data_IF_413221079577
#
_entry.id   IF_413221079577
#
_cell.length_a   1.000
_cell.length_b   1.000
_cell.length_c   1.000
_cell.angle_alpha   90.00
_cell.angle_beta   90.00
_cell.angle_gamma   90.00
#
_symmetry.space_group_name_H-M   'P 1'
#
loop_
_entity.id
_entity.type
_entity.pdbx_description
1 polymer ?
#
# COMPACT_ATOMS: atom_id res chain seq x y z
N UNK A 1 -9.71 52.98 -15.71
CA UNK A 1 -11.45 53.54 -16.14
C UNK A 1 -11.00 53.36 -17.50
N UNK A 2 -10.47 52.42 -18.38
CA UNK A 2 -10.23 51.53 -19.41
C UNK A 2 -10.25 50.17 -19.75
N UNK A 3 -10.38 49.22 -18.37
CA UNK A 3 -9.97 47.81 -18.31
C UNK A 3 -11.20 47.46 -18.68
N UNK A 4 -12.71 47.85 -18.42
CA UNK A 4 -13.54 47.50 -17.59
C UNK A 4 -14.91 47.86 -18.95
N UNK A 5 -14.38 48.10 -20.24
CA UNK A 5 -15.40 48.66 -21.38
C UNK A 5 -15.61 47.32 -21.85
N UNK A 6 -14.99 46.13 -22.44
CA UNK A 6 -15.30 44.84 -22.42
C UNK A 6 -16.27 43.68 -21.93
N UNK A 7 -16.25 44.42 -20.59
CA UNK A 7 -17.10 43.11 -19.79
C UNK A 7 -18.34 43.23 -19.76
N UNK A 8 -18.83 44.74 -19.90
CA UNK A 8 -20.38 45.17 -20.10
C UNK A 8 -20.77 44.76 -21.27
N UNK A 9 -20.59 44.38 -22.46
CA UNK A 9 -21.09 43.75 -23.84
C UNK A 9 -21.05 42.03 -23.85
N UNK A 10 -20.96 41.35 -22.46
CA UNK A 10 -20.59 39.90 -22.40
C UNK A 10 -22.03 39.35 -21.98
N UNK A 11 -22.41 38.93 -22.55
CA UNK A 11 -23.58 37.91 -22.19
C UNK A 11 -23.44 37.50 -20.70
N UNK A 12 -24.56 37.62 -19.85
CA UNK A 12 -24.15 37.08 -18.80
C UNK A 12 -24.26 35.62 -18.55
N UNK A 13 -24.56 34.68 -19.65
CA UNK A 13 -23.67 33.27 -19.50
C UNK A 13 -22.28 33.28 -19.87
N UNK A 14 -21.94 34.13 -21.13
CA UNK A 14 -20.59 34.11 -20.43
C UNK A 14 -19.52 34.51 -19.91
N UNK A 15 -20.28 35.43 -19.33
CA UNK A 15 -19.42 35.55 -17.79
C UNK A 15 -19.27 34.58 -16.92
N UNK A 16 -20.43 34.09 -16.56
CA UNK A 16 -20.58 32.87 -15.41
C UNK A 16 -19.90 31.61 -16.04
N UNK A 17 -19.12 31.81 -17.32
CA UNK A 17 -18.93 30.27 -17.96
C UNK A 17 -17.19 30.81 -17.52
N UNK A 18 -16.63 31.68 -17.60
CA UNK A 18 -15.61 32.29 -17.66
C UNK A 18 -15.13 32.65 -15.96
N UNK A 19 -16.10 32.61 -15.47
CA UNK A 19 -16.01 32.60 -13.86
C UNK A 19 -15.70 31.11 -13.65
N UNK A 20 -16.65 30.30 -13.87
CA UNK A 20 -16.25 29.13 -13.50
C UNK A 20 -15.04 28.22 -13.92
N UNK A 21 -14.62 28.68 -14.84
CA UNK A 21 -13.62 28.53 -15.56
C UNK A 21 -12.19 29.19 -14.62
N UNK A 22 -12.41 30.27 -14.60
CA UNK A 22 -11.12 30.66 -13.50
C UNK A 22 -11.28 30.41 -12.30
N UNK A 23 -12.19 30.03 -11.29
CA UNK A 23 -12.48 29.13 -10.46
C UNK A 23 -12.13 27.45 -10.53
N UNK A 24 -12.35 27.02 -11.62
CA UNK A 24 -11.31 25.33 -11.99
C UNK A 24 -9.84 25.61 -12.31
N UNK A 25 -9.85 26.16 -12.30
CA UNK A 25 -7.77 26.45 -13.18
C UNK A 25 -7.48 26.93 -11.42
N UNK A 26 -7.94 28.12 -10.49
CA UNK A 26 -7.19 28.49 -9.33
C UNK A 26 -7.05 27.05 -8.44
N UNK A 27 -8.02 26.30 -8.81
CA UNK A 27 -8.62 24.77 -8.05
C UNK A 27 -7.18 23.97 -7.99
N UNK A 28 -7.37 23.57 -10.05
CA UNK A 28 -6.50 22.97 -10.39
C UNK A 28 -4.65 23.08 -9.65
N UNK A 29 -4.68 24.76 -10.29
CA UNK A 29 -2.95 25.03 -10.04
C UNK A 29 -2.95 25.00 -8.43
N UNK A 30 -3.46 25.62 -8.20
CA UNK A 30 -2.92 25.20 -6.29
C UNK A 30 -3.30 23.71 -5.99
N UNK A 31 -3.91 22.90 -6.30
CA UNK A 31 -3.83 21.54 -5.70
C UNK A 31 -2.56 20.85 -6.24
N UNK A 32 -2.20 21.04 -7.90
CA UNK A 32 -0.85 20.51 -8.60
C UNK A 32 0.17 21.31 -7.54
N UNK A 33 0.10 22.50 -6.90
CA UNK A 33 1.17 23.34 -6.50
C UNK A 33 1.82 22.75 -4.99
N UNK A 34 0.62 22.23 -4.69
CA UNK A 34 0.74 21.86 -3.12
C UNK A 34 0.98 20.61 -3.71
N UNK A 35 0.56 19.58 -4.33
CA UNK A 35 1.14 18.28 -4.48
C UNK A 35 2.84 18.29 -5.13
N UNK A 36 3.12 19.35 -5.81
CA UNK A 36 4.27 19.61 -5.92
C UNK A 36 5.45 19.73 -5.01
N UNK A 37 5.17 21.03 -3.53
CA UNK A 37 5.81 20.80 -2.38
C UNK A 37 5.56 20.10 -1.64
N UNK A 38 4.61 19.33 -1.74
CA UNK A 38 4.64 18.00 -0.73
C UNK A 38 5.79 17.10 -1.17
N UNK A 39 5.46 16.65 -2.62
CA UNK A 39 6.61 15.40 -2.76
C UNK A 39 7.88 16.00 -2.46
N UNK A 40 8.52 17.44 -2.89
CA UNK A 40 9.79 18.28 -3.06
C UNK A 40 10.65 18.03 -1.25
N UNK A 41 9.11 18.02 -0.59
CA UNK A 41 9.74 18.23 1.06
C UNK A 41 9.36 16.69 1.73
N UNK A 42 8.88 16.05 1.13
CA UNK A 42 8.60 14.90 1.50
C UNK A 42 7.17 14.85 2.40
N UNK A 43 6.40 15.70 2.17
CA UNK A 43 5.32 15.60 3.09
C UNK A 43 6.09 16.89 4.41
N UNK A 44 7.07 17.35 5.26
CA UNK A 44 7.29 18.51 5.82
C UNK A 44 6.53 19.52 6.01
N UNK A 45 6.14 20.06 4.95
CA UNK A 45 5.84 21.61 4.68
C UNK A 45 4.09 21.29 4.87
N UNK A 46 3.30 20.19 5.30
CA UNK A 46 2.16 20.15 5.61
C UNK A 46 2.30 18.73 6.64
N UNK A 47 0.84 19.04 7.61
CA UNK A 47 0.32 18.24 8.66
C UNK A 47 -0.42 17.39 8.05
N UNK A 48 -0.42 16.21 8.24
CA UNK A 48 -1.33 15.53 7.50
C UNK A 48 -2.43 14.49 9.09
N UNK A 49 -3.61 14.56 9.37
CA UNK A 49 -3.98 13.88 10.07
C UNK A 49 -3.41 12.20 10.24
N UNK A 50 -3.64 11.74 11.12
CA UNK A 50 -2.45 10.49 11.39
C UNK A 50 -3.59 9.51 10.34
N UNK A 51 -4.44 8.98 10.42
CA UNK A 51 -5.37 8.02 10.10
C UNK A 51 -5.36 8.22 8.45
N UNK A 52 -5.30 9.76 7.89
CA UNK A 52 -5.33 9.87 6.67
C UNK A 52 -3.64 9.67 5.96
N UNK A 53 -2.48 9.78 6.78
CA UNK A 53 -1.44 10.08 6.38
C UNK A 53 -1.42 8.43 6.49
N UNK A 54 -1.54 7.17 7.25
CA UNK A 54 -2.05 6.04 7.91
C UNK A 54 -2.15 5.13 6.56
N UNK A 55 -3.79 5.61 5.80
CA UNK A 55 -4.50 5.41 5.09
C UNK A 55 -3.20 5.28 3.45
N UNK A 56 -2.90 6.95 3.31
CA UNK A 56 -2.10 7.03 2.02
C UNK A 56 -0.69 6.07 2.26
N UNK A 57 -0.18 5.90 3.24
CA UNK A 57 1.29 4.95 3.53
C UNK A 57 1.04 3.47 2.47
N UNK A 58 -0.10 2.87 3.30
CA UNK A 58 -1.43 1.80 3.26
C UNK A 58 -1.30 1.44 1.66
N UNK A 59 -2.66 3.05 0.98
CA UNK A 59 -2.22 2.38 -0.69
C UNK A 59 -0.88 2.71 -1.20
N UNK A 60 0.43 3.39 -1.01
CA UNK A 60 1.23 3.45 -2.10
C UNK A 60 2.17 2.11 -1.56
N UNK A 61 1.91 1.48 -0.47
CA UNK A 61 2.95 0.12 -0.07
C UNK A 61 2.20 -0.75 -0.97
N UNK A 62 0.59 -0.89 -1.00
CA UNK A 62 0.15 -1.77 -1.99
C UNK A 62 0.50 -1.87 -3.55
N UNK A 63 0.13 -0.37 -3.78
CA UNK A 63 0.49 -0.02 -5.18
C UNK A 63 1.63 -0.06 -5.55
N UNK A 64 3.16 -0.33 -4.74
CA UNK A 64 4.27 -0.35 -5.15
C UNK A 64 4.45 -1.73 -5.48
N UNK A 65 4.03 -2.68 -4.46
CA UNK A 65 4.04 -4.20 -4.23
C UNK A 65 2.85 -4.67 -5.62
N UNK A 66 2.02 -3.84 -6.68
CA UNK A 66 0.78 -3.94 -7.49
C UNK A 66 -0.29 -5.08 -6.93
N UNK A 67 -0.30 -5.26 -5.75
CA UNK A 67 -1.23 -5.53 -4.48
C UNK A 67 -2.97 -5.05 -4.55
N UNK A 68 -3.44 -5.92 -5.72
CA UNK A 68 -4.98 -5.52 -5.52
C UNK A 68 -5.74 -6.65 -4.74
N UNK A 69 -5.69 -6.60 -3.34
CA UNK A 69 -6.25 -7.07 -2.51
C UNK A 69 -6.97 -5.69 -1.79
N UNK A 70 -8.99 -6.05 -1.90
CA UNK A 70 -9.91 -5.23 -1.05
C UNK A 70 -10.03 -5.86 0.38
N UNK A 71 -9.61 -5.76 1.06
CA UNK A 71 -9.47 -6.54 2.88
C UNK A 71 -8.91 -5.82 3.74
N UNK A 72 -10.34 -5.90 5.37
CA UNK A 72 -10.19 -4.39 5.80
C UNK A 72 -8.80 -5.11 6.78
N UNK A 73 -9.31 -6.66 7.74
CA UNK A 73 -7.82 -6.98 7.98
C UNK A 73 -6.81 -7.16 7.26
N UNK A 74 -6.16 -7.62 5.99
CA UNK A 74 -5.24 -7.05 5.13
C UNK A 74 -4.50 -5.52 5.63
N UNK A 75 -5.49 -4.26 5.40
CA UNK A 75 -4.83 -3.45 5.70
C UNK A 75 -4.88 -3.08 6.77
N UNK A 76 -5.29 -3.33 8.03
CA UNK A 76 -5.26 -3.46 9.48
C UNK A 76 -3.60 -4.05 9.93
N UNK A 77 -3.44 -5.75 9.10
CA UNK A 77 -1.89 -5.88 9.66
C UNK A 77 -0.86 -4.94 9.15
N UNK A 78 -0.82 -4.13 7.58
CA UNK A 78 -0.24 -3.13 7.75
C UNK A 78 -0.10 -1.97 8.16
N UNK A 79 -1.28 -1.40 8.56
CA UNK A 79 -1.20 -0.49 9.64
C UNK A 79 -0.34 -1.43 10.69
N UNK A 80 -0.44 -2.46 11.19
CA UNK A 80 0.21 -2.67 12.78
C UNK A 80 1.69 -3.30 12.26
N UNK A 81 1.93 -3.41 11.34
CA UNK A 81 3.60 -3.30 10.94
C UNK A 81 4.40 -2.24 10.35
N UNK A 82 3.08 -1.21 9.80
CA UNK A 82 3.86 0.08 10.72
C UNK A 82 3.73 0.72 11.18
N UNK A 83 3.31 0.48 12.79
CA UNK A 83 3.55 0.90 14.07
C UNK A 83 4.32 0.38 15.01
N UNK A 84 4.56 -1.43 14.61
CA UNK A 84 5.53 -2.26 15.48
C UNK A 84 6.77 -1.85 15.02
N UNK A 85 7.33 -1.09 14.35
CA UNK A 85 8.86 -0.43 13.78
C UNK A 85 9.51 -1.53 13.72
N UNK A 86 8.90 -2.53 13.29
CA UNK A 86 9.79 -3.56 12.46
C UNK A 86 10.70 -3.95 11.25
N UNK A 87 9.85 -2.46 10.37
CA UNK A 87 11.29 -1.59 9.55
C UNK A 87 12.36 -1.41 9.70
N UNK A 88 12.08 -0.61 10.79
CA UNK A 88 13.43 -0.03 11.68
C UNK A 88 14.69 -1.01 11.93
N UNK A 89 14.36 -2.84 11.64
CA UNK A 89 15.19 -3.56 11.67
C UNK A 89 16.26 -3.64 10.42
N UNK A 90 17.57 -4.16 10.73
CA UNK A 90 18.42 -3.56 8.76
C UNK A 90 17.97 -5.07 8.24
N UNK A 91 17.74 -5.16 7.29
CA UNK A 91 17.71 -6.22 6.03
C UNK A 91 18.87 -6.20 4.83
N UNK A 92 19.01 -7.55 4.85
CA UNK A 92 20.01 -7.48 4.08
C UNK A 92 20.00 -8.86 2.82
N UNK A 93 20.43 -8.94 1.90
CA UNK A 93 20.12 -10.05 0.87
C UNK A 93 21.28 -11.23 1.08
N UNK A 94 20.35 -12.71 1.62
CA UNK A 94 20.71 -13.35 1.71
C UNK A 94 21.10 -14.20 0.45
N UNK A 95 22.36 -14.69 -0.31
CA UNK A 95 22.87 -15.40 -1.55
C UNK A 95 22.62 -17.14 -1.05
N UNK A 96 21.32 -17.63 -1.97
CA UNK A 96 21.37 -18.90 -1.79
C UNK A 96 21.87 -19.73 -2.21
N UNK A 97 23.33 -19.65 -3.13
CA UNK A 97 24.24 -20.15 -4.03
C UNK A 97 25.15 -19.05 -4.35
N UNK A 98 26.53 -19.38 -4.61
CA UNK A 98 27.43 -18.32 -5.01
C UNK A 98 27.54 -18.24 -6.19
N UNK A 99 26.54 -19.31 -6.93
CA UNK A 99 26.44 -19.18 -8.52
C UNK A 99 25.19 -18.88 -8.91
N UNK A 100 24.13 -18.67 -7.88
CA UNK A 100 22.98 -18.78 -8.29
C UNK A 100 22.38 -16.96 -7.62
N UNK A 101 22.46 -16.50 -8.87
CA UNK A 101 22.08 -14.82 -8.63
C UNK A 101 20.23 -15.00 -8.61
N UNK A 102 19.29 -15.79 -9.10
CA UNK A 102 18.23 -14.90 -9.35
C UNK A 102 17.74 -15.37 -7.56
N UNK A 103 18.31 -15.91 -6.91
CA UNK A 103 17.14 -16.45 -6.09
C UNK A 103 17.66 -15.33 -4.66
N UNK A 104 17.51 -13.89 -4.91
CA UNK A 104 18.18 -13.15 -3.99
C UNK A 104 17.17 -12.82 -2.81
N UNK A 105 17.72 -13.30 -1.81
CA UNK A 105 16.21 -13.44 -0.43
C UNK A 105 16.33 -11.94 0.62
N UNK A 106 15.20 -11.07 0.93
CA UNK A 106 15.39 -10.04 1.68
C UNK A 106 15.44 -11.17 3.79
N UNK A 107 16.25 -11.08 4.02
CA UNK A 107 16.35 -11.40 5.22
C UNK A 107 16.71 -10.11 6.73
N UNK A 108 16.23 -10.77 8.08
CA UNK A 108 16.95 -9.51 8.67
C UNK A 108 18.17 -9.87 9.45
N UNK A 109 19.04 -9.17 9.87
CA UNK A 109 20.30 -9.09 10.07
C UNK A 109 20.12 -10.03 11.70
N UNK A 110 21.38 -10.84 12.08
CA UNK A 110 21.17 -11.30 13.07
C UNK A 110 20.92 -12.66 12.96
N UNK A 111 19.98 -13.34 12.11
CA UNK A 111 19.48 -14.76 12.49
C UNK A 111 18.10 -14.77 12.56
N UNK A 112 17.30 -13.89 12.91
CA UNK A 112 16.14 -13.54 13.57
C UNK A 112 15.07 -13.48 12.68
N UNK A 113 14.04 -14.45 13.51
CA UNK A 113 12.73 -14.75 11.93
C UNK A 113 12.27 -13.71 11.56
N UNK A 114 11.37 -13.81 10.86
CA UNK A 114 10.15 -12.41 10.06
C UNK A 114 9.34 -12.35 11.60
N UNK A 115 8.85 -13.47 12.31
CA UNK A 115 8.13 -13.39 13.57
C UNK A 115 6.06 -13.75 13.05
N UNK A 116 5.53 -13.49 14.26
CA UNK A 116 4.01 -13.34 13.57
C UNK A 116 3.52 -12.65 12.98
N UNK A 117 3.49 -11.37 13.03
CA UNK A 117 3.43 -10.28 12.34
C UNK A 117 3.47 -10.41 10.67
N UNK A 118 4.43 -10.66 10.37
CA UNK A 118 5.35 -11.11 9.23
C UNK A 118 4.21 -12.23 8.71
N UNK A 119 3.94 -13.15 9.64
CA UNK A 119 3.31 -14.70 8.57
C UNK A 119 2.24 -14.36 8.78
N UNK A 120 1.36 -13.50 9.73
CA UNK A 120 -0.01 -13.24 9.58
C UNK A 120 -0.56 -11.91 8.07
N UNK A 121 0.65 -11.04 7.81
CA UNK A 121 0.83 -10.46 6.57
C UNK A 121 0.85 -11.61 5.41
N UNK A 122 1.40 -12.46 5.41
CA UNK A 122 1.84 -13.58 4.11
C UNK A 122 0.31 -14.32 3.86
N UNK A 123 0.19 -14.77 5.00
CA UNK A 123 -1.21 -15.60 5.16
C UNK A 123 -2.48 -14.38 4.52
N UNK A 124 -2.57 -13.62 5.18
CA UNK A 124 -3.71 -12.68 4.36
C UNK A 124 -3.22 -12.37 2.56
N UNK A 125 -2.11 -12.10 2.59
CA UNK A 125 -1.52 -12.23 1.28
C UNK A 125 -1.84 -12.97 0.18
N UNK A 126 -1.76 -14.15 -0.03
CA UNK A 126 -1.56 -15.51 -0.52
C UNK A 126 -3.42 -15.62 -0.12
N UNK A 127 -3.91 -15.84 0.37
CA UNK A 127 -5.33 -16.04 0.96
C UNK A 127 -6.02 -14.62 -0.24
N UNK A 128 -5.74 -13.49 -0.13
CA UNK A 128 -6.42 -12.70 -0.87
C UNK A 128 -6.17 -12.63 -2.56
N UNK A 129 -5.08 -13.43 -2.75
CA UNK A 129 -4.73 -13.98 -3.98
C UNK A 129 -5.39 -15.17 -4.69
N UNK A 130 -5.97 -15.45 -3.29
CA UNK A 130 -7.26 -16.71 -4.06
C UNK A 130 -6.14 -17.97 -3.72
N UNK A 131 -5.03 -18.12 -3.05
CA UNK A 131 -4.27 -19.41 -3.14
C UNK A 131 -5.07 -20.39 -1.70
N UNK A 132 -5.40 -21.12 -1.81
CA UNK A 132 -5.92 -21.83 -0.86
C UNK A 132 -5.21 -23.12 0.33
N UNK A 133 -4.28 -23.67 -0.68
CA UNK A 133 -3.49 -24.99 -0.02
C UNK A 133 -2.03 -24.56 -0.48
N UNK A 134 -1.20 -25.60 0.02
CA UNK A 134 -0.09 -25.33 -0.25
C UNK A 134 0.61 -27.14 -0.18
N UNK A 135 1.58 -26.94 -0.48
CA UNK A 135 2.67 -28.36 -0.60
C UNK A 135 3.94 -27.80 -0.26
N UNK A 136 4.80 -28.81 1.04
CA UNK A 136 5.87 -28.58 0.71
C UNK A 136 6.49 -29.79 -0.11
N UNK A 137 7.38 -29.36 -1.39
CA UNK A 137 7.62 -29.72 -2.28
C UNK A 137 9.51 -30.66 -1.59
N UNK A 138 10.50 -29.99 -0.90
CA UNK A 138 11.30 -30.43 -0.40
C UNK A 138 11.96 -29.57 0.87
N UNK A 139 12.55 -30.08 1.81
CA UNK A 139 13.12 -29.03 2.73
C UNK A 139 14.55 -30.12 2.72
N UNK A 140 15.57 -29.17 2.69
CA UNK A 140 17.19 -29.10 2.75
C UNK A 140 17.55 -28.70 3.56
N UNK A 141 18.79 -28.99 4.79
CA UNK A 141 18.96 -29.11 5.87
C UNK A 141 20.40 -27.88 5.57
N UNK A 142 20.57 -26.93 5.61
CA UNK A 142 21.69 -25.47 4.68
C UNK A 142 22.63 -25.19 6.33
N UNK A 143 23.83 -24.94 5.80
CA UNK A 143 24.28 -24.41 7.27
C UNK A 143 24.69 -23.13 6.50
N UNK A 144 24.46 -21.88 6.78
CA UNK A 144 24.59 -20.63 6.59
C UNK A 144 25.64 -19.99 7.43
N UNK A 145 26.89 -19.30 6.51
CA UNK A 145 27.65 -18.79 7.23
C UNK A 145 28.83 -19.46 7.72
N UNK A 146 28.56 -21.06 8.19
CA UNK A 146 29.18 -21.88 9.31
C UNK A 146 29.20 -21.51 10.91
N UNK A 147 27.91 -21.11 10.61
CA UNK A 147 26.98 -20.72 12.35
C UNK A 147 25.73 -20.44 12.41
N UNK A 148 24.77 -20.82 11.64
CA UNK A 148 23.49 -21.03 11.11
C UNK A 148 22.81 -22.11 10.55
N UNK A 149 22.38 -23.10 10.96
CA UNK A 149 21.52 -24.50 10.62
C UNK A 149 20.40 -23.33 10.16
N UNK A 150 19.74 -23.98 9.03
CA UNK A 150 18.44 -23.44 8.76
C UNK A 150 17.77 -24.34 7.55
N UNK A 151 16.84 -24.62 7.39
CA UNK A 151 16.01 -25.24 6.35
C UNK A 151 15.85 -24.59 5.18
N UNK A 152 16.10 -24.39 3.94
CA UNK A 152 15.79 -24.42 3.00
C UNK A 152 14.76 -25.46 2.07
N UNK A 153 13.29 -24.79 2.00
CA UNK A 153 12.03 -25.31 2.19
C UNK A 153 11.54 -24.68 0.49
N UNK A 154 11.06 -26.04 -0.61
CA UNK A 154 10.17 -25.53 -1.99
C UNK A 154 9.00 -25.70 -1.36
N UNK A 155 7.91 -24.34 -1.35
CA UNK A 155 6.83 -24.67 -1.40
C UNK A 155 5.99 -23.95 -2.38
N UNK A 156 5.05 -25.52 -2.84
CA UNK A 156 4.37 -24.97 -3.89
C UNK A 156 2.83 -24.56 -3.31
N UNK A 157 2.36 -23.52 -4.12
CA UNK A 157 0.79 -22.79 -3.79
C UNK A 157 -0.27 -22.98 -4.82
N UNK A 158 -1.07 -23.49 -4.35
CA UNK A 158 -2.37 -23.95 -5.05
C UNK A 158 -3.92 -23.43 -4.71
N UNK A 159 -4.41 -23.30 -5.62
CA UNK A 159 -5.68 -22.73 -5.89
C UNK A 159 -6.83 -24.04 -5.91
N UNK A 160 -8.21 -23.97 -5.42
CA UNK A 160 -8.64 -24.92 -5.53
C UNK A 160 -10.13 -25.06 -6.65
N UNK A 161 -9.92 -25.79 -7.74
CA UNK A 161 -11.08 -25.54 -8.20
C UNK A 161 -12.24 -25.66 -7.81
N UNK A 162 -12.91 -25.83 -6.88
CA UNK A 162 -14.28 -26.27 -5.96
C UNK A 162 -14.87 -25.13 -6.05
N UNK A 163 -16.36 -24.83 -5.94
CA UNK A 163 -16.83 -23.98 -5.71
C UNK A 163 -17.61 -23.76 -4.29
N UNK A 164 -17.35 -25.39 -3.47
CA UNK A 164 -17.53 -24.97 -2.05
C UNK A 164 -16.88 -25.05 -1.01
N UNK A 165 -16.90 -23.55 0.05
CA UNK A 165 -15.87 -22.87 0.16
C UNK A 165 -15.27 -23.97 1.53
N UNK A 166 -16.41 -25.08 2.13
CA UNK A 166 -15.74 -25.83 3.06
C UNK A 166 -14.51 -27.14 2.78
N UNK A 167 -14.19 -27.39 1.21
CA UNK A 167 -13.48 -27.75 0.87
C UNK A 167 -12.07 -26.84 0.81
N UNK A 168 -11.47 -25.83 1.18
CA UNK A 168 -10.81 -24.92 1.65
C UNK A 168 -10.09 -25.24 3.00
N UNK A 169 -10.50 -26.14 3.65
CA UNK A 169 -9.99 -26.55 4.74
C UNK A 169 -9.52 -28.27 5.09
N UNK A 170 -10.03 -28.91 3.63
CA UNK A 170 -9.68 -30.25 3.32
C UNK A 170 -8.19 -30.49 3.09
N UNK A 171 -7.50 -31.62 3.80
CA UNK A 171 -6.56 -32.11 2.96
C UNK A 171 -7.06 -33.44 2.52
N UNK A 172 -5.25 -32.57 1.06
CA UNK A 172 -6.16 -33.73 -0.44
C UNK A 172 -4.71 -34.72 -0.39
N UNK A 173 -4.75 -35.97 -0.84
CA UNK A 173 -3.75 -36.72 -1.28
C UNK A 173 -3.12 -36.54 -3.03
N UNK A 174 -2.34 -37.10 -2.88
CA UNK A 174 -1.86 -37.18 -3.92
C UNK A 174 -2.15 -37.28 -5.55
N UNK A 175 -3.61 -38.33 -5.31
CA UNK A 175 -4.22 -38.48 -6.26
C UNK A 175 -5.01 -37.54 -6.92
N UNK A 176 -5.65 -35.97 -5.53
CA UNK A 176 -6.58 -35.59 -6.21
C UNK A 176 -6.12 -34.35 -6.52
N UNK A 177 -4.64 -34.42 -7.07
CA UNK A 177 -3.96 -33.26 -7.99
C UNK A 177 -4.47 -32.76 -8.87
N UNK A 178 -5.49 -33.27 -9.78
CA UNK A 178 -6.14 -32.39 -10.64
C UNK A 178 -7.91 -31.45 -9.98
N UNK A 179 -7.87 -31.76 -8.57
CA UNK A 179 -8.55 -30.40 -8.15
C UNK A 179 -7.68 -29.31 -7.68
N UNK A 180 -6.76 -28.99 -7.76
CA UNK A 180 -6.00 -27.81 -7.66
C UNK A 180 -5.11 -27.87 -8.73
N UNK A 181 -4.81 -26.50 -9.08
CA UNK A 181 -4.02 -25.70 -9.84
C UNK A 181 -3.29 -25.10 -9.00
N UNK A 182 -1.73 -25.47 -9.26
CA UNK A 182 -0.74 -25.10 -9.27
C UNK A 182 -0.40 -23.53 -9.82
N UNK A 183 -0.43 -22.60 -8.70
CA UNK A 183 -0.11 -20.89 -8.81
C UNK A 183 1.14 -20.59 -8.90
N UNK A 184 2.02 -20.86 -8.04
CA UNK A 184 3.49 -20.46 -7.86
C UNK A 184 4.29 -21.17 -6.85
N UNK A 185 5.46 -21.01 -6.93
CA UNK A 185 5.96 -21.56 -5.93
C UNK A 185 7.35 -20.75 -5.46
N UNK A 186 7.58 -20.97 -3.43
CA UNK A 186 8.36 -19.99 -3.43
C UNK A 186 8.90 -20.96 -2.45
N UNK A 187 10.72 -20.17 -2.23
CA UNK A 187 11.70 -20.53 -1.21
C UNK A 187 11.54 -19.94 -0.35
N UNK A 188 11.68 -20.50 1.22
CA UNK A 188 11.84 -19.68 2.49
C UNK A 188 12.98 -20.48 3.33
N UNK A 189 13.48 -20.03 3.78
CA UNK A 189 14.26 -20.67 4.70
C UNK A 189 14.00 -21.16 6.09
N UNK A 190 14.36 -21.68 6.96
CA UNK A 190 13.57 -21.66 8.49
C UNK A 190 14.43 -22.25 9.35
N UNK A 191 14.47 -21.07 10.51
CA UNK A 191 16.18 -21.26 11.33
C UNK A 191 16.01 -22.95 12.22
N UNK A 192 14.21 -23.13 12.66
CA UNK A 192 14.11 -24.49 13.44
C UNK A 192 12.98 -24.91 13.02
N UNK A 193 13.29 -25.63 11.65
CA UNK A 193 11.86 -26.29 11.10
C UNK A 193 11.42 -27.23 11.99
N UNK A 194 10.13 -27.05 12.30
CA UNK A 194 9.62 -27.89 13.35
C UNK A 194 9.91 -29.12 12.60
N UNK A 195 9.90 -30.28 12.99
CA UNK A 195 9.92 -31.53 12.56
C UNK A 195 8.72 -32.18 12.45
N UNK A 196 7.13 -31.77 11.71
CA UNK A 196 6.64 -32.08 11.52
C UNK A 196 6.57 -32.73 10.27
N UNK A 197 7.03 -33.23 9.89
CA UNK A 197 7.55 -34.23 8.42
C UNK A 197 7.42 -35.18 9.25
N UNK A 198 7.81 -36.37 10.46
CA UNK A 198 8.18 -37.44 10.60
C UNK A 198 6.48 -38.12 10.73
N UNK A 199 5.52 -37.42 11.67
CA UNK A 199 4.07 -38.17 12.13
C UNK A 199 3.00 -37.43 10.95
N UNK A 200 3.00 -36.69 10.19
CA UNK A 200 1.62 -35.86 9.61
C UNK A 200 2.02 -35.77 7.99
N UNK A 201 3.46 -35.93 7.62
CA UNK A 201 3.49 -35.74 6.15
C UNK A 201 3.53 -37.78 5.88
N UNK A 202 3.65 -38.46 6.39
CA UNK A 202 4.10 -39.74 6.33
C UNK A 202 2.90 -40.46 5.30
N UNK A 203 1.47 -39.71 5.81
CA UNK A 203 0.07 -39.82 5.25
C UNK A 203 0.06 -40.03 3.69
N UNK A 204 -1.00 -40.27 3.08
CA UNK A 204 -0.97 -40.04 1.58
C UNK A 204 -1.32 -38.40 1.02
N UNK A 205 -1.17 -37.69 2.14
CA UNK A 205 -1.98 -35.77 1.70
C UNK A 205 -0.79 -35.84 1.77
N UNK A 206 -0.70 -34.64 0.76
CA UNK A 206 0.14 -33.58 0.08
C UNK A 206 0.13 -32.43 -0.06
N UNK A 207 -1.42 -31.73 0.06
CA UNK A 207 -1.78 -30.50 -0.06
C UNK A 207 -2.36 -30.23 0.96
N UNK A 208 -1.80 -29.30 1.50
CA UNK A 208 -2.73 -29.05 2.88
C UNK A 208 -3.07 -27.20 3.25
N UNK A 209 -4.20 -27.05 3.69
CA UNK A 209 -4.98 -25.54 3.27
C UNK A 209 -3.83 -24.80 3.98
N UNK A 210 -3.73 -23.65 3.59
CA UNK A 210 -2.99 -22.17 4.00
C UNK A 210 -2.67 -22.10 5.57
N UNK A 211 -3.98 -22.27 5.96
CA UNK A 211 -4.57 -21.93 7.60
C UNK A 211 -4.17 -23.01 8.50
N UNK A 212 -3.49 -24.15 7.90
CA UNK A 212 -3.21 -25.57 8.66
C UNK A 212 -1.34 -25.03 9.43
N UNK A 213 -0.84 -24.79 9.07
CA UNK A 213 0.67 -24.59 9.12
C UNK A 213 1.44 -23.84 7.92
N UNK A 214 1.07 -22.59 7.19
CA UNK A 214 1.55 -21.85 6.48
C UNK A 214 2.44 -20.87 7.65
N UNK A 215 1.27 -20.11 8.77
CA UNK A 215 1.24 -19.22 9.54
C UNK A 215 2.62 -19.47 10.59
N UNK A 216 2.57 -20.78 10.67
CA UNK A 216 3.92 -21.20 11.81
C UNK A 216 5.59 -21.33 11.08
N UNK A 217 5.23 -21.73 9.82
CA UNK A 217 6.24 -21.78 8.70
C UNK A 217 7.01 -20.56 8.37
N UNK A 218 5.99 -19.66 8.21
CA UNK A 218 6.56 -18.16 8.13
C UNK A 218 6.71 -17.55 9.22
N UNK A 219 6.50 -17.43 10.60
CA UNK A 219 6.76 -17.13 11.75
C UNK A 219 8.42 -17.48 11.92
N UNK A 220 8.70 -18.61 11.79
CA UNK A 220 9.84 -18.75 12.00
C UNK A 220 10.86 -19.27 10.49
N UNK A 221 10.26 -18.17 9.68
CA UNK A 221 11.12 -17.68 8.47
C UNK A 221 12.45 -16.91 8.66
N UNK A 222 13.62 -16.76 7.99
CA UNK A 222 14.38 -15.81 8.04
C UNK A 222 14.31 -14.96 6.78
N UNK A 223 13.65 -15.38 6.12
CA UNK A 223 13.21 -15.18 4.68
C UNK A 223 12.25 -14.63 4.06
N UNK A 224 11.84 -12.77 3.81
CA UNK A 224 10.76 -12.53 3.47
C UNK A 224 10.49 -13.45 1.69
N UNK A 225 9.36 -13.38 1.49
CA UNK A 225 8.58 -13.76 0.06
C UNK A 225 8.65 -12.94 -0.65
N UNK A 226 9.30 -11.51 -0.52
CA UNK A 226 8.89 -10.47 -1.61
C UNK A 226 9.40 -9.19 -1.03
N UNK A 227 9.74 -8.07 -1.89
CA UNK A 227 10.52 -6.92 -1.33
C UNK A 227 9.48 -6.08 -0.54
N UNK A 228 8.32 -6.44 0.20
CA UNK A 228 7.79 -5.76 1.55
C UNK A 228 8.03 -5.49 2.58
N UNK A 229 9.58 -5.92 2.86
CA UNK A 229 9.89 -4.97 3.99
C UNK A 229 10.37 -4.07 3.83
N UNK A 230 10.89 -3.85 2.49
CA UNK A 230 11.98 -2.92 2.03
C UNK A 230 11.26 -1.42 1.36
N UNK A 231 9.77 -1.87 0.99
CA UNK A 231 8.75 -1.24 0.82
C UNK A 231 8.32 -0.35 1.70
N UNK A 232 7.69 -1.15 2.43
CA UNK A 232 7.26 -0.99 4.15
C UNK A 232 7.88 -0.02 4.82
N UNK A 233 9.35 -0.18 4.78
CA UNK A 233 10.78 0.91 5.49
C UNK A 233 10.54 2.03 4.71
N UNK A 234 10.23 2.49 3.42
CA UNK A 234 10.20 3.65 2.24
C UNK A 234 9.10 4.22 3.03
N UNK A 235 8.06 3.64 2.82
CA UNK A 235 6.57 4.12 3.00
C UNK A 235 6.57 4.44 4.26
N UNK A 236 6.83 3.67 5.67
CA UNK A 236 6.79 4.08 6.58
C UNK A 236 7.86 5.23 7.42
N UNK A 237 8.85 5.85 6.81
CA UNK A 237 9.63 6.51 6.95
C UNK A 237 9.30 7.54 5.61
N UNK A 238 8.05 7.75 5.09
CA UNK A 238 8.28 9.37 4.53
C UNK A 238 8.87 9.36 3.06
N UNK A 239 9.42 8.15 2.80
CA UNK A 239 10.42 7.87 1.49
C UNK A 239 9.64 7.33 0.67
N UNK A 240 8.04 8.03 -0.13
CA UNK A 240 6.96 7.82 -1.04
C UNK A 240 6.81 8.74 -1.51
N UNK A 241 5.60 9.02 -2.66
CA UNK A 241 4.83 10.09 -3.65
C UNK A 241 3.34 10.21 -3.11
N UNK A 242 3.40 10.98 -2.71
CA UNK A 242 1.97 11.56 -2.12
C UNK A 242 1.10 12.05 -3.33
N UNK A 243 -0.43 11.12 -3.31
CA UNK A 243 -1.50 11.71 -4.62
C UNK A 243 -1.69 12.32 -4.51
N UNK A 244 -2.29 13.07 -6.14
CA UNK A 244 -2.61 14.20 -6.29
C UNK A 244 -3.61 14.61 -5.99
N UNK A 245 -4.51 13.57 -5.93
CA UNK A 245 -5.94 13.64 -5.31
C UNK A 245 -6.12 14.43 -3.92
N UNK A 246 -5.29 13.91 -2.98
CA UNK A 246 -5.05 14.76 -2.09
C UNK A 246 -5.42 16.33 -1.49
N UNK A 247 -3.93 16.77 -2.58
CA UNK A 247 -3.50 17.98 -2.67
C UNK A 247 -5.44 19.04 -3.66
N UNK A 248 -5.56 18.12 -4.44
CA UNK A 248 -6.75 18.72 -5.53
C UNK A 248 -8.30 18.97 -4.34
N UNK A 249 -7.76 17.81 -3.43
CA UNK A 249 -9.06 18.20 -2.52
C UNK A 249 -8.90 18.98 -1.26
N UNK A 250 -7.70 19.23 -1.11
CA UNK A 250 -6.82 20.03 -0.21
C UNK A 250 -7.33 21.44 -0.67
N UNK A 251 -6.89 22.07 -1.88
CA UNK A 251 -7.38 23.16 -2.51
C UNK A 251 -8.86 23.00 -2.40
N UNK A 252 -9.62 22.26 -3.14
CA UNK A 252 -11.01 22.40 -2.87
C UNK A 252 -11.70 22.65 -1.55
N UNK A 253 -11.46 21.97 -0.23
CA UNK A 253 -11.88 22.58 0.68
C UNK A 253 -11.26 23.80 1.59
N UNK A 254 -10.29 24.44 0.55
CA UNK A 254 -9.44 25.34 1.18
C UNK A 254 -10.62 26.58 0.47
N UNK A 255 -10.35 26.67 -0.94
CA UNK A 255 -11.29 27.73 -1.86
C UNK A 255 -12.97 27.71 -1.03
N UNK A 256 -13.64 26.53 -0.91
CA UNK A 256 -14.83 26.58 -0.30
C UNK A 256 -15.04 26.75 1.01
N UNK A 257 -13.59 26.85 1.92
CA UNK A 257 -14.00 27.87 3.37
C UNK A 257 -14.46 26.91 4.20
N UNK A 258 -14.29 25.39 3.44
CA UNK A 258 -15.40 24.24 4.72
C UNK A 258 -13.81 24.06 5.87
N UNK A 259 -12.39 23.91 4.92
CA UNK A 259 -11.43 23.61 6.11
C UNK A 259 -11.01 22.48 7.10
N UNK A 260 -11.59 20.97 6.47
CA UNK A 260 -11.78 19.84 7.83
C UNK A 260 -10.44 19.80 8.66
N UNK A 261 -9.37 20.18 8.10
CA UNK A 261 -8.41 19.96 9.31
C UNK A 261 -7.63 18.45 8.50
N UNK A 262 -7.71 17.92 7.58
CA UNK A 262 -7.12 16.97 7.71
C UNK A 262 -5.77 17.02 6.97
N UNK A 263 -5.45 17.80 6.44
CA UNK A 263 -4.55 18.53 5.39
C UNK A 263 -3.99 19.95 5.86
N UNK A 264 -2.89 20.32 6.96
CA UNK A 264 -3.05 21.58 7.07
C UNK A 264 -1.29 22.19 6.60
N UNK A 265 -1.58 23.49 6.36
CA UNK A 265 -0.27 23.73 6.18
C UNK A 265 0.70 24.06 7.28
N UNK A 266 1.90 23.42 7.26
CA UNK A 266 3.01 23.41 8.26
C UNK A 266 4.13 24.44 8.23
N UNK A 267 4.61 24.98 6.94
CA UNK A 267 5.46 25.86 6.58
C UNK A 267 5.01 27.45 6.15
N UNK A 268 5.87 28.36 6.19
CA UNK A 268 5.67 29.93 5.48
C UNK A 268 5.23 29.97 4.75
N UNK A 269 5.53 29.29 3.68
CA UNK A 269 5.72 29.25 2.28
C UNK A 269 4.11 28.84 1.87
N UNK A 270 3.88 27.79 2.49
CA UNK A 270 2.71 27.17 2.08
C UNK A 270 1.52 27.74 2.33
N UNK A 271 1.71 28.10 3.80
CA UNK A 271 0.83 29.24 4.74
C UNK A 271 0.44 30.66 3.59
N UNK A 272 1.82 31.48 3.60
CA UNK A 272 1.37 32.59 2.22
C UNK A 272 0.40 31.96 1.11
N UNK A 273 0.55 31.19 0.32
CA UNK A 273 0.24 30.43 -1.19
C UNK A 273 -1.47 30.23 -0.65
N UNK A 274 -1.83 29.50 0.52
CA UNK A 274 -3.54 29.58 1.35
C UNK A 274 -3.68 30.74 1.35
N UNK A 275 -3.08 31.51 1.80
CA UNK A 275 -4.00 33.07 2.16
C UNK A 275 -4.20 33.10 0.57
N UNK A 276 -3.15 33.54 -0.69
CA UNK A 276 -3.73 33.81 -1.56
C UNK A 276 -4.82 33.09 -2.43
N UNK A 277 -4.48 31.72 -2.73
CA UNK A 277 -5.49 30.95 -3.00
C UNK A 277 -7.08 31.35 -1.76
N UNK A 278 -7.03 31.45 -0.85
CA UNK A 278 -8.31 31.80 -0.23
C UNK A 278 -9.30 32.72 -0.63
N UNK A 279 -8.47 33.99 -0.61
CA UNK A 279 -8.89 35.37 -1.14
C UNK A 279 -9.20 35.43 -2.67
N UNK A 280 -8.22 34.86 -3.39
CA UNK A 280 -8.86 34.41 -4.86
C UNK A 280 -10.02 33.70 -4.80
N UNK A 281 -10.67 32.65 -4.18
CA UNK A 281 -11.69 31.10 -4.33
C UNK A 281 -12.58 32.47 -3.85
N UNK A 282 -12.74 33.10 -2.67
CA UNK A 282 -13.85 33.63 -2.00
C UNK A 282 -14.10 35.02 -2.79
N UNK A 283 -13.48 35.75 -3.62
CA UNK A 283 -13.79 36.74 -4.51
C UNK A 283 -14.46 36.37 -6.14
N UNK A 284 -13.95 35.01 -6.11
CA UNK A 284 -14.90 34.52 -7.26
C UNK A 284 -15.78 34.11 -7.37
N UNK A 285 -16.30 33.35 -5.95
CA UNK A 285 -17.60 32.89 -5.35
C UNK A 285 -18.47 34.01 -5.52
N UNK A 286 -18.16 34.71 -4.65
CA UNK A 286 -18.82 36.17 -4.82
C UNK A 286 -18.99 37.33 -5.88
N UNK A 287 -18.43 36.81 -6.70
CA UNK A 287 -18.48 37.24 -7.88
C UNK A 287 -19.99 36.64 -9.17
N UNK A 288 -19.29 35.53 -9.04
CA UNK A 288 -19.69 34.18 -9.46
C UNK A 288 -21.43 34.60 -8.96
N UNK A 289 -21.96 34.46 -7.60
CA UNK A 289 -22.93 34.54 -7.25
C UNK A 289 -23.78 35.76 -7.13
N UNK A 290 -22.97 36.97 -7.39
CA UNK A 290 -23.69 38.29 -7.87
C UNK A 290 -24.08 38.32 -9.35
N UNK A 291 -23.14 37.26 -9.86
CA UNK A 291 -23.78 37.40 -11.43
C UNK A 291 -24.83 36.77 -11.71
N UNK A 292 -24.71 35.69 -10.70
CA UNK A 292 -25.99 34.64 -11.27
C UNK A 292 -27.07 35.27 -10.52
N UNK A 293 -27.52 35.97 -9.59
CA UNK A 293 -28.79 37.16 -9.19
C UNK A 293 -28.64 38.15 -9.42
N UNK A 294 -27.89 38.74 -10.76
CA UNK A 294 -28.02 40.02 -11.78
C UNK A 294 -29.24 39.81 -12.37
N UNK A 295 -30.34 40.33 -12.31
CA UNK A 295 -31.78 40.47 -13.52
C UNK A 295 -31.03 41.75 -13.89
N UNK A 296 -30.75 41.44 -15.50
CA UNK A 296 -30.83 42.62 -16.79
C UNK A 296 -32.12 42.76 -16.39
N UNK A 297 -32.58 44.01 -16.03
CA UNK A 297 -34.13 44.53 -16.02
C UNK A 297 -33.79 44.98 -17.83
N UNK A 298 -35.23 44.34 -18.11
CA UNK A 298 -35.98 44.89 -19.36
C UNK A 298 -35.49 46.00 -19.86
#
# INVERSE_FOLDING_TARGET
MILLKPLHNLRKRTLLLILAMLYLSILIIFGFLYWKIANMSSGEYFVFQNDINMHTKITVFKKNLKINIHNKDFNEIINDLIKSEEYKRPIVKLYGDVYDKENELNVFVLDKTIGEMWANYYYLLLQGKGITHMRIDSAEEQVINNKITAYKLRISLYKINSMNRDDSYIVYKKGDSKKLDKIDTVIVWIKDYPLIEDEFLKKDYKFYPLSFYFTVLMENSMSFLDDSPLILKSVATGNFKYPLWNFMYFSSVTITTLGYGDILPNSTIVRILVMFETILGVVIIGMFASCLFWNEKD
#
